data_IF_402654362079
#
_entry.id   IF_402654362079
#
_cell.length_a   1.000
_cell.length_b   1.000
_cell.length_c   1.000
_cell.angle_alpha   90.00
_cell.angle_beta   90.00
_cell.angle_gamma   90.00
#
_symmetry.space_group_name_H-M   'P 1'
#
loop_
_entity.id
_entity.type
_entity.pdbx_description
1 polymer ?
#
# COMPACT_ATOMS: atom_id res chain seq x y z
N UNK A 1 -8.35 36.07 -48.79
CA UNK A 1 -8.64 34.99 -48.37
C UNK A 1 -8.05 35.44 -46.41
N UNK A 2 -8.52 35.55 -45.63
CA UNK A 2 -8.13 36.30 -44.58
C UNK A 2 -8.00 34.59 -43.42
N UNK A 3 -6.60 34.57 -42.72
CA UNK A 3 -5.97 33.85 -42.45
C UNK A 3 -6.07 33.68 -40.45
N UNK A 4 -7.33 34.85 -40.24
CA UNK A 4 -6.84 35.13 -38.98
C UNK A 4 -8.66 34.52 -38.13
N UNK A 5 -8.88 33.41 -38.31
CA UNK A 5 -9.70 32.66 -37.67
C UNK A 5 -9.56 30.28 -37.28
N UNK A 6 -7.93 31.10 -37.01
CA UNK A 6 -7.60 29.85 -36.07
C UNK A 6 -7.36 29.43 -34.87
N UNK A 7 -7.77 30.86 -34.20
CA UNK A 7 -7.63 30.62 -32.73
C UNK A 7 -8.97 29.77 -32.31
N UNK A 8 -9.01 28.85 -32.71
CA UNK A 8 -10.19 27.95 -31.51
C UNK A 8 -9.39 27.90 -30.69
N UNK A 9 -10.10 28.21 -29.51
CA UNK A 9 -10.31 27.66 -27.87
C UNK A 9 -9.28 26.15 -27.82
N UNK A 10 -8.13 26.14 -27.30
CA UNK A 10 -7.95 25.11 -26.67
C UNK A 10 -7.74 25.32 -24.74
N UNK A 11 -8.73 26.40 -24.52
CA UNK A 11 -8.50 27.15 -23.13
C UNK A 11 -9.19 26.64 -22.31
N UNK A 12 -9.99 24.92 -22.51
CA UNK A 12 -10.78 24.30 -21.19
C UNK A 12 -10.37 22.79 -21.10
N UNK A 13 -9.07 22.38 -21.25
CA UNK A 13 -9.24 21.22 -20.52
C UNK A 13 -8.40 21.91 -19.22
N UNK A 14 -9.26 21.34 -18.27
CA UNK A 14 -8.62 21.34 -16.72
C UNK A 14 -7.68 20.23 -16.33
N UNK A 15 -6.23 20.72 -16.88
CA UNK A 15 -5.23 20.06 -16.48
C UNK A 15 -4.94 19.80 -15.04
N UNK A 16 -4.80 18.58 -14.81
CA UNK A 16 -4.45 18.01 -13.23
C UNK A 16 -3.10 18.59 -12.76
N UNK A 17 -2.21 19.46 -13.24
CA UNK A 17 -1.37 20.13 -13.12
C UNK A 17 -0.71 21.05 -14.43
N UNK A 18 -1.27 22.10 -13.34
CA UNK A 18 -0.83 23.52 -14.29
C UNK A 18 0.27 23.78 -14.67
N UNK A 19 1.31 23.14 -13.67
CA UNK A 19 3.19 23.56 -13.94
C UNK A 19 3.48 23.30 -15.69
N UNK A 20 2.84 22.06 -15.93
CA UNK A 20 3.52 21.22 -16.93
C UNK A 20 2.50 20.84 -17.71
N UNK A 21 1.46 21.03 -17.68
CA UNK A 21 -0.22 20.69 -18.79
C UNK A 21 -0.35 19.21 -18.46
N UNK A 22 0.06 18.42 -17.52
CA UNK A 22 0.14 16.83 -17.59
C UNK A 22 1.30 16.21 -18.40
N UNK A 23 2.54 17.10 -19.09
CA UNK A 23 3.42 16.53 -19.64
C UNK A 23 4.69 15.41 -18.83
N UNK A 24 4.30 15.72 -17.82
CA UNK A 24 5.41 15.56 -16.55
C UNK A 24 6.50 15.89 -16.76
N UNK A 25 7.10 17.26 -17.35
CA UNK A 25 8.06 17.60 -17.80
C UNK A 25 7.75 19.34 -18.23
N UNK A 26 8.97 19.84 -17.72
CA UNK A 26 8.77 21.24 -17.86
C UNK A 26 9.76 21.54 -19.02
N UNK A 27 9.94 22.30 -19.65
CA UNK A 27 11.07 22.99 -20.82
C UNK A 27 11.72 24.27 -20.73
N UNK A 28 12.42 24.96 -20.55
CA UNK A 28 13.10 25.94 -19.79
C UNK A 28 14.36 25.57 -20.68
N UNK A 29 14.41 26.35 -21.70
CA UNK A 29 15.60 27.06 -22.42
C UNK A 29 15.83 26.36 -23.13
N UNK A 30 15.30 25.01 -23.63
CA UNK A 30 15.31 23.75 -24.50
C UNK A 30 15.97 22.65 -23.59
N UNK A 31 15.49 22.68 -22.53
CA UNK A 31 16.24 21.68 -21.47
C UNK A 31 14.49 21.48 -20.58
N UNK A 32 14.46 20.07 -20.93
CA UNK A 32 13.47 19.38 -20.26
C UNK A 32 14.04 19.51 -18.76
N UNK A 33 13.29 19.17 -17.83
CA UNK A 33 13.66 18.85 -16.23
C UNK A 33 12.10 18.11 -15.76
N UNK A 34 12.23 17.48 -14.65
CA UNK A 34 11.09 16.50 -14.57
C UNK A 34 10.16 17.40 -13.59
N UNK A 35 9.15 17.43 -14.01
CA UNK A 35 7.55 17.86 -12.95
C UNK A 35 7.89 17.55 -11.44
N UNK A 36 7.00 18.31 -10.50
CA UNK A 36 7.02 17.69 -9.15
C UNK A 36 5.80 16.28 -9.19
N UNK A 37 4.89 16.96 -9.93
CA UNK A 37 3.64 15.70 -10.38
C UNK A 37 4.15 14.60 -11.16
N UNK A 38 5.56 14.62 -11.61
CA UNK A 38 5.74 13.26 -11.89
C UNK A 38 5.80 12.02 -10.97
N UNK A 39 6.95 12.06 -10.11
CA UNK A 39 6.62 11.05 -9.19
C UNK A 39 5.08 10.54 -8.48
N UNK A 40 4.15 11.66 -8.37
CA UNK A 40 2.84 11.61 -7.94
C UNK A 40 2.29 10.28 -8.90
N UNK A 41 2.38 10.94 -10.43
CA UNK A 41 1.96 10.20 -11.57
C UNK A 41 2.32 8.77 -11.46
N UNK A 42 3.93 8.15 -11.51
CA UNK A 42 3.98 7.05 -11.15
C UNK A 42 3.89 6.08 -10.33
N UNK A 43 3.80 7.19 -9.06
CA UNK A 43 3.17 6.00 -8.05
C UNK A 43 1.84 6.07 -7.84
N UNK A 44 1.12 6.45 -8.48
CA UNK A 44 -0.80 6.33 -8.98
C UNK A 44 -0.89 4.61 -10.11
N UNK A 45 -0.02 5.09 -10.46
CA UNK A 45 0.27 4.16 -11.87
C UNK A 45 1.00 2.72 -11.21
N UNK A 46 1.36 2.79 -10.23
CA UNK A 46 1.88 1.85 -9.73
C UNK A 46 1.18 0.68 -8.93
N UNK A 47 0.17 1.53 -7.90
CA UNK A 47 -0.93 0.90 -8.04
C UNK A 47 -2.06 0.64 -8.85
N UNK A 48 -2.22 1.62 -9.67
CA UNK A 48 -3.22 0.90 -11.03
C UNK A 48 -3.00 -0.32 -11.05
N UNK A 49 -1.40 -0.56 -11.33
CA UNK A 49 -0.95 -1.99 -12.15
C UNK A 49 -1.22 -2.99 -11.17
N UNK A 50 -1.24 -2.84 -10.30
CA UNK A 50 -1.75 -4.26 -8.72
C UNK A 50 -2.84 -4.59 -9.07
N UNK A 51 -3.54 -4.21 -9.78
CA UNK A 51 -5.19 -4.97 -10.61
C UNK A 51 -5.90 -4.92 -9.17
N UNK A 52 -6.05 -4.07 -8.02
CA UNK A 52 -6.53 -3.73 -7.42
C UNK A 52 -8.26 -2.57 -7.90
N UNK A 53 -9.30 -3.10 -7.39
CA UNK A 53 -10.74 -2.41 -8.06
C UNK A 53 -10.62 -0.48 -7.76
N UNK A 54 -11.09 -0.20 -8.71
CA UNK A 54 -11.56 1.52 -8.33
C UNK A 54 -11.75 1.57 -6.82
N UNK A 55 -12.95 1.13 -6.57
CA UNK A 55 -13.91 1.13 -5.51
C UNK A 55 -12.96 1.38 -3.94
N UNK A 56 -11.29 0.23 -4.24
CA UNK A 56 -10.75 0.34 -3.54
C UNK A 56 -9.70 0.98 -2.92
N UNK A 57 -9.52 1.59 -4.28
CA UNK A 57 -8.79 2.70 -4.67
C UNK A 57 -8.96 4.13 -3.79
N UNK A 58 -10.28 3.92 -4.26
CA UNK A 58 -10.84 5.36 -3.37
C UNK A 58 -11.19 5.33 -1.95
N UNK A 59 -10.63 4.12 -0.84
CA UNK A 59 -10.49 4.04 0.05
C UNK A 59 -9.90 5.26 0.77
N UNK A 60 -10.14 6.32 1.23
CA UNK A 60 -9.18 7.14 1.93
C UNK A 60 -9.68 7.50 2.87
N UNK A 61 -8.73 8.44 4.14
CA UNK A 61 -8.96 8.75 5.52
C UNK A 61 -10.42 9.67 5.85
N UNK A 62 -10.68 10.36 4.44
CA UNK A 62 -12.16 11.64 4.91
C UNK A 62 -13.59 10.52 4.59
N UNK A 63 -13.50 9.27 3.59
CA UNK A 63 -14.10 8.34 3.53
C UNK A 63 -14.29 7.08 4.67
N UNK A 64 -13.57 7.09 5.85
CA UNK A 64 -13.38 6.08 6.65
C UNK A 64 -14.49 6.74 7.83
N UNK A 65 -15.49 5.86 8.67
CA UNK A 65 -16.38 6.27 9.65
C UNK A 65 -16.08 5.79 11.03
N UNK A 66 -15.46 6.55 11.32
CA UNK A 66 -14.78 6.08 12.65
C UNK A 66 -16.59 5.81 13.77
N UNK A 67 -16.70 4.35 13.97
CA UNK A 67 -17.43 3.91 14.89
C UNK A 67 -17.26 4.83 16.73
N UNK A 68 -17.99 5.05 16.78
CA UNK A 68 -17.88 5.67 18.01
C UNK A 68 -17.43 4.50 19.40
N UNK A 69 -15.84 4.22 19.33
CA UNK A 69 -15.32 2.94 19.97
C UNK A 69 -13.78 3.65 19.75
N UNK A 70 -12.97 3.33 20.98
CA UNK A 70 -11.92 3.66 21.45
C UNK A 70 -10.50 3.22 20.31
N UNK A 71 -10.76 1.79 20.16
CA UNK A 71 -9.92 0.99 18.78
C UNK A 71 -10.17 1.66 17.80
N UNK A 72 -11.13 1.66 17.00
CA UNK A 72 -11.64 2.31 15.78
C UNK A 72 -10.81 4.34 15.85
N UNK A 73 -10.98 4.50 16.84
CA UNK A 73 -10.42 5.86 16.81
C UNK A 73 -8.63 5.74 16.87
N UNK A 74 -8.78 5.15 17.63
CA UNK A 74 -6.94 4.50 17.86
C UNK A 74 -6.06 3.77 16.72
N UNK A 75 -6.97 3.37 15.36
CA UNK A 75 -6.65 2.50 14.92
C UNK A 75 -6.58 4.04 13.55
N UNK A 76 -7.86 4.53 13.23
CA UNK A 76 -7.56 5.68 12.63
C UNK A 76 -6.42 6.61 12.72
N UNK A 77 -5.93 7.37 14.45
CA UNK A 77 -5.06 8.00 14.63
C UNK A 77 -4.09 7.55 14.16
N UNK A 78 -3.81 6.08 14.55
CA UNK A 78 -2.10 5.27 14.22
C UNK A 78 -1.80 5.75 12.69
N UNK A 79 -2.81 5.44 11.88
CA UNK A 79 -2.70 5.17 10.41
C UNK A 79 -2.40 6.66 9.67
N UNK A 80 -2.94 7.88 10.78
CA UNK A 80 -2.59 9.04 9.88
C UNK A 80 -1.19 9.52 10.69
N UNK A 81 -0.80 9.17 12.02
CA UNK A 81 0.42 9.10 12.73
C UNK A 81 1.33 8.47 11.84
N UNK A 82 1.07 7.27 11.20
CA UNK A 82 2.01 6.39 10.14
C UNK A 82 2.10 7.41 8.82
N UNK A 83 1.40 8.13 8.45
CA UNK A 83 1.24 8.69 7.09
C UNK A 83 2.09 9.72 7.39
N UNK A 84 1.62 10.84 8.31
CA UNK A 84 2.53 11.91 8.28
C UNK A 84 4.00 11.35 8.83
N UNK A 85 4.27 10.86 9.55
CA UNK A 85 5.62 10.70 10.04
C UNK A 85 6.57 9.53 8.74
N UNK A 86 6.08 9.08 7.78
CA UNK A 86 6.84 8.06 7.12
C UNK A 86 8.21 8.90 6.33
N UNK A 87 8.43 10.09 6.11
CA UNK A 87 8.74 10.50 5.57
C UNK A 87 10.60 10.77 6.55
N UNK A 88 10.13 10.36 7.91
CA UNK A 88 11.22 10.13 8.71
C UNK A 88 11.33 8.50 9.22
N UNK A 89 10.41 8.13 9.19
CA UNK A 89 10.64 6.83 9.29
C UNK A 89 10.71 5.81 8.45
N UNK A 90 11.07 5.83 7.52
CA UNK A 90 10.76 5.09 6.05
C UNK A 90 12.32 4.70 5.79
N UNK A 91 13.67 4.68 6.00
CA UNK A 91 14.58 4.62 6.49
C UNK A 91 15.40 3.47 7.84
N UNK A 92 14.21 3.64 8.74
CA UNK A 92 14.56 2.97 9.97
C UNK A 92 13.72 1.47 10.23
N UNK A 93 14.49 0.66 10.99
CA UNK A 93 14.12 -1.10 10.91
C UNK A 93 12.74 -1.44 11.38
N UNK A 94 11.74 0.20 12.22
CA UNK A 94 10.69 0.40 12.60
C UNK A 94 9.72 1.05 12.12
N UNK A 95 9.79 0.83 10.49
CA UNK A 95 8.84 1.80 9.50
C UNK A 95 8.00 0.97 8.86
N UNK A 96 7.29 0.39 9.18
CA UNK A 96 6.48 -0.52 9.11
C UNK A 96 4.77 -0.20 9.44
N UNK A 97 3.28 -0.25 9.32
CA UNK A 97 2.49 -0.70 9.96
C UNK A 97 1.46 -1.59 9.87
N UNK A 98 1.11 -2.67 10.99
CA UNK A 98 0.41 -3.92 11.02
C UNK A 98 -0.95 -3.59 11.09
N UNK A 99 -2.07 -4.08 11.09
CA UNK A 99 -3.37 -4.09 11.23
C UNK A 99 -3.82 -5.28 11.82
N UNK A 100 -3.98 -5.67 12.89
CA UNK A 100 -4.61 -7.20 13.51
C UNK A 100 -6.21 -6.84 13.62
N UNK A 101 -6.96 -7.95 13.63
CA UNK A 101 -8.31 -8.15 13.86
C UNK A 101 -9.48 -8.86 13.30
N UNK A 102 -10.83 -8.82 13.89
CA UNK A 102 -11.53 -9.32 12.91
C UNK A 102 -11.93 -8.80 11.46
N UNK A 103 -12.64 -9.70 10.46
CA UNK A 103 -13.05 -9.33 9.10
C UNK A 103 -14.08 -7.68 9.69
N UNK A 104 -14.10 -7.03 8.37
CA UNK A 104 -14.92 -5.82 8.36
C UNK A 104 -14.48 -4.92 9.38
N UNK A 105 -13.14 -4.96 10.10
CA UNK A 105 -12.98 -4.08 11.40
C UNK A 105 -11.89 -2.47 10.35
N UNK A 106 -12.01 -2.69 9.17
CA UNK A 106 -11.73 -1.35 8.39
C UNK A 106 -10.42 -1.24 8.35
N UNK A 107 -9.64 -2.35 8.91
CA UNK A 107 -8.13 -2.78 8.35
C UNK A 107 -7.70 -2.48 7.01
N UNK A 108 -7.99 -2.95 6.13
CA UNK A 108 -8.12 -2.72 4.59
C UNK A 108 -8.36 -1.42 3.78
N UNK A 109 -9.22 -0.66 4.64
CA UNK A 109 -9.86 0.80 4.22
C UNK A 109 -8.52 1.68 4.86
N UNK A 110 -8.05 1.39 5.98
CA UNK A 110 -6.86 2.34 6.61
C UNK A 110 -5.64 2.06 6.01
N UNK A 111 -5.27 0.42 5.65
CA UNK A 111 -4.48 0.46 4.66
C UNK A 111 -4.02 1.19 3.41
N UNK A 112 -5.27 1.11 2.52
CA UNK A 112 -5.34 1.92 1.87
C UNK A 112 -5.42 3.06 1.45
N UNK A 113 -6.08 3.83 2.61
CA UNK A 113 -6.26 5.27 3.00
C UNK A 113 -4.67 5.77 3.06
N UNK A 114 -3.77 5.44 4.04
CA UNK A 114 -2.28 5.27 4.46
C UNK A 114 -1.59 5.22 3.16
N UNK A 115 -2.25 4.18 2.03
CA UNK A 115 -1.37 4.09 0.51
C UNK A 115 -1.74 5.13 -0.38
N UNK A 116 -2.86 5.78 -0.42
CA UNK A 116 -2.76 7.34 -1.29
C UNK A 116 -2.17 8.69 -0.45
N UNK A 117 -2.43 8.75 0.84
CA UNK A 117 -1.20 9.81 1.19
C UNK A 117 -0.22 9.53 0.77
N UNK A 118 0.84 8.05 0.92
CA UNK A 118 1.77 8.25 0.58
C UNK A 118 2.18 7.95 -1.13
N UNK A 119 1.36 8.14 -2.39
CA UNK A 119 1.07 8.32 -3.16
C UNK A 119 1.04 9.71 -4.02
N UNK A 120 0.31 10.41 -2.92
CA UNK A 120 0.12 11.84 -2.91
C UNK A 120 1.42 12.72 -2.90
N UNK A 121 2.25 11.68 -1.88
CA UNK A 121 3.45 12.59 -1.83
C UNK A 121 4.50 11.60 -2.23
N UNK A 122 4.41 10.89 -3.84
CA UNK A 122 5.01 10.50 -4.89
C UNK A 122 5.82 9.24 -4.36
N UNK A 123 5.61 8.22 -3.27
CA UNK A 123 5.88 7.21 -3.02
C UNK A 123 5.01 6.27 -3.52
N UNK A 124 5.97 6.06 -4.53
CA UNK A 124 4.63 4.69 -4.38
C UNK A 124 5.02 3.09 -4.35
N UNK A 125 3.55 2.58 -3.89
CA UNK A 125 2.75 1.43 -3.37
C UNK A 125 2.49 0.20 -3.94
N UNK A 126 2.86 -0.40 -4.11
CA UNK A 126 2.39 -1.76 -4.53
C UNK A 126 1.58 -2.70 -3.64
N UNK A 127 0.23 -3.11 -3.94
CA UNK A 127 -0.63 -3.91 -3.72
C UNK A 127 -0.33 -4.93 -3.94
N UNK A 128 -0.31 -5.70 -2.72
CA UNK A 128 -0.59 -7.35 -2.59
C UNK A 128 -1.66 -8.27 -2.13
N UNK A 129 -2.75 -8.34 -2.77
CA UNK A 129 -4.06 -9.57 -2.42
C UNK A 129 -3.12 -10.81 -1.97
N UNK A 130 -2.72 -11.17 -0.72
CA UNK A 130 -2.11 -12.13 0.11
C UNK A 130 -2.87 -13.25 -0.56
N UNK A 131 -3.61 -13.72 -0.80
CA UNK A 131 -4.65 -14.86 -1.53
C UNK A 131 -4.62 -14.97 -2.60
N UNK A 132 -4.60 -14.37 -3.44
CA UNK A 132 -4.43 -14.25 -5.03
C UNK A 132 -3.30 -14.40 -5.62
N UNK A 133 -2.32 -13.81 -4.73
CA UNK A 133 -0.85 -13.36 -5.37
C UNK A 133 -0.24 -14.71 -4.80
N UNK A 134 -0.05 -15.04 -3.27
CA UNK A 134 0.26 -16.95 -3.53
C UNK A 134 -0.49 -17.88 -4.26
N UNK A 135 -1.71 -17.96 -4.85
CA UNK A 135 -1.74 -19.03 -5.19
C UNK A 135 -1.11 -18.77 -6.88
N UNK A 136 -0.80 -17.64 -7.29
CA UNK A 136 -0.54 -17.39 -8.62
C UNK A 136 0.99 -17.53 -8.46
N UNK A 137 1.46 -17.42 -7.56
CA UNK A 137 3.25 -17.83 -7.63
C UNK A 137 3.09 -19.18 -7.26
N UNK A 138 2.02 -20.18 -6.10
CA UNK A 138 2.35 -21.94 -6.48
C UNK A 138 1.85 -22.48 -7.85
N UNK A 139 1.13 -21.75 -8.77
CA UNK A 139 0.48 -22.78 -9.80
C UNK A 139 1.31 -22.40 -10.80
N UNK A 140 2.69 -21.34 -10.29
CA UNK A 140 4.16 -21.10 -11.28
C UNK A 140 5.35 -21.38 -10.52
N UNK A 141 5.32 -22.30 -9.69
CA UNK A 141 6.50 -22.04 -8.69
C UNK A 141 7.38 -22.52 -9.57
N UNK A 142 7.06 -23.78 -10.68
CA UNK A 142 8.57 -24.21 -11.37
C UNK A 142 8.94 -23.37 -12.50
N UNK A 143 8.31 -22.10 -12.86
CA UNK A 143 8.92 -21.32 -13.62
C UNK A 143 9.44 -20.18 -13.15
N UNK A 144 11.08 -20.37 -12.93
CA UNK A 144 11.99 -19.43 -12.34
C UNK A 144 11.99 -18.44 -13.10
N UNK A 145 11.88 -18.01 -14.01
CA UNK A 145 11.73 -16.79 -14.48
C UNK A 145 10.63 -15.99 -13.82
N UNK A 146 9.37 -16.69 -14.15
CA UNK A 146 8.40 -16.18 -13.44
C UNK A 146 8.16 -15.55 -12.13
N UNK A 147 8.63 -16.76 -11.29
CA UNK A 147 8.57 -16.50 -9.90
C UNK A 147 9.40 -15.22 -9.66
N UNK A 148 10.76 -15.12 -10.41
CA UNK A 148 11.87 -14.03 -10.03
C UNK A 148 11.08 -13.03 -10.20
N UNK A 149 10.65 -12.84 -11.49
CA UNK A 149 9.61 -11.41 -11.83
C UNK A 149 8.54 -11.13 -10.73
N UNK A 150 7.70 -11.55 -10.48
CA UNK A 150 6.84 -11.62 -8.96
C UNK A 150 7.23 -11.25 -7.91
N UNK A 151 8.48 -12.29 -7.61
CA UNK A 151 9.08 -11.71 -6.15
C UNK A 151 9.95 -10.51 -6.47
N UNK A 152 10.59 -10.11 -7.30
CA UNK A 152 11.03 -8.95 -7.34
C UNK A 152 10.35 -7.94 -7.35
N UNK A 153 9.07 -7.90 -8.32
CA UNK A 153 8.39 -6.90 -8.21
C UNK A 153 7.81 -6.61 -6.47
N UNK A 154 7.32 -7.48 -5.67
CA UNK A 154 7.26 -6.79 -4.28
C UNK A 154 8.57 -7.02 -3.53
N UNK A 155 9.39 -7.70 -3.79
CA UNK A 155 10.37 -7.85 -2.95
C UNK A 155 10.64 -6.01 -2.83
N UNK A 156 11.37 -5.30 -4.33
CA UNK A 156 11.83 -4.13 -4.49
C UNK A 156 10.51 -2.94 -4.42
N UNK A 157 9.65 -2.96 -4.18
CA UNK A 157 8.66 -1.94 -4.17
C UNK A 157 9.03 -1.13 -2.83
N UNK A 158 8.95 0.14 -3.39
CA UNK A 158 9.42 1.77 -2.51
C UNK A 158 8.51 1.32 -1.06
N UNK A 159 7.27 0.63 -0.87
CA UNK A 159 6.37 0.56 -0.04
C UNK A 159 5.78 -0.68 -0.32
N UNK A 160 5.28 -1.49 0.31
CA UNK A 160 4.60 -3.37 0.34
C UNK A 160 3.51 -3.40 1.09
N UNK A 161 2.15 -2.93 0.56
CA UNK A 161 1.10 -3.07 1.11
C UNK A 161 0.34 -4.84 0.75
N UNK A 162 0.47 -5.79 1.96
CA UNK A 162 -0.38 -6.72 2.35
C UNK A 162 -1.06 -7.14 2.30
N UNK A 163 -2.11 -7.36 2.01
CA UNK A 163 -3.97 -7.36 2.48
C UNK A 163 -4.26 -8.17 2.80
N UNK A 164 -5.14 -9.24 3.95
CA UNK A 164 -5.67 -10.06 4.13
C UNK A 164 -4.22 -11.13 4.63
N UNK A 165 -3.08 -10.80 5.35
CA UNK A 165 -1.86 -11.70 5.43
C UNK A 165 -2.22 -12.80 6.44
N UNK A 166 -2.05 -14.25 5.43
CA UNK A 166 -2.10 -15.74 5.94
C UNK A 166 -3.66 -15.57 6.31
N UNK A 167 -4.72 -15.24 5.28
CA UNK A 167 -6.29 -15.32 5.24
C UNK A 167 -6.80 -16.71 4.93
N UNK A 168 -6.91 -17.63 5.50
CA UNK A 168 -7.56 -18.50 5.12
C UNK A 168 -6.54 -20.31 5.35
N UNK A 169 -6.81 -21.58 4.87
CA UNK A 169 -5.38 -22.29 5.04
C UNK A 169 -4.27 -21.86 4.58
N UNK A 170 -3.15 -22.00 5.60
CA UNK A 170 -2.17 -21.76 5.15
C UNK A 170 -1.02 -22.86 5.01
N UNK A 171 -0.60 -23.30 3.93
CA UNK A 171 0.89 -24.24 3.63
C UNK A 171 1.96 -23.82 3.95
N UNK A 172 2.61 -24.81 4.18
CA UNK A 172 4.52 -24.72 4.31
C UNK A 172 5.09 -23.51 3.29
N UNK A 173 4.22 -24.25 1.87
CA UNK A 173 5.40 -23.50 0.91
C UNK A 173 4.49 -21.66 0.81
N UNK A 174 3.45 -21.30 1.50
CA UNK A 174 2.73 -19.98 1.94
C UNK A 174 4.10 -19.32 2.62
N UNK A 175 4.13 -19.88 3.25
CA UNK A 175 5.15 -20.03 4.85
C UNK A 175 6.71 -19.42 4.33
N UNK A 176 7.17 -20.14 3.08
CA UNK A 176 8.53 -20.05 2.68
C UNK A 176 8.80 -19.15 1.75
N UNK A 177 7.50 -18.66 1.02
CA UNK A 177 7.48 -17.48 0.13
C UNK A 177 7.18 -16.40 0.82
N UNK A 178 6.71 -16.20 1.78
CA UNK A 178 6.16 -15.04 2.57
C UNK A 178 7.66 -14.76 3.32
N UNK A 179 7.94 -15.86 4.19
CA UNK A 179 9.80 -15.70 4.62
C UNK A 179 10.49 -15.08 3.90
N UNK A 180 10.61 -15.32 2.69
CA UNK A 180 11.44 -15.00 1.68
C UNK A 180 11.10 -13.28 1.55
N UNK A 181 10.27 -13.24 1.47
CA UNK A 181 9.84 -11.42 0.69
C UNK A 181 9.62 -10.29 2.13
N UNK A 182 9.48 -11.13 3.24
CA UNK A 182 9.13 -10.53 4.81
C UNK A 182 10.60 -10.40 5.15
N UNK A 183 11.75 -11.34 5.09
CA UNK A 183 13.04 -11.19 5.04
C UNK A 183 13.86 -10.46 4.56
N UNK A 184 13.97 -10.47 2.60
CA UNK A 184 14.53 -9.27 2.04
C UNK A 184 14.21 -8.66 2.33
N UNK A 185 12.89 -7.77 2.50
CA UNK A 185 12.31 -6.43 3.18
C UNK A 185 13.06 -5.59 4.26
N UNK A 186 13.32 -6.98 5.09
CA UNK A 186 13.55 -6.37 6.74
C UNK A 186 14.77 -6.16 6.64
N UNK A 187 16.33 -7.12 6.00
CA UNK A 187 17.68 -6.43 5.96
C UNK A 187 18.05 -5.36 5.12
N UNK A 188 16.56 -4.81 3.71
CA UNK A 188 17.07 -4.26 3.45
C UNK A 188 15.93 -3.25 4.14
N UNK A 189 15.57 -2.77 4.70
CA UNK A 189 14.94 -1.67 5.89
C UNK A 189 13.61 -1.03 4.39
N UNK A 190 12.81 -1.81 4.00
CA UNK A 190 11.80 -2.06 3.16
C UNK A 190 10.74 -1.73 3.33
N UNK A 191 9.53 -0.44 3.67
CA UNK A 191 8.46 -0.74 4.36
C UNK A 191 7.16 -1.88 4.42
N UNK A 192 6.70 -2.03 5.00
CA UNK A 192 5.13 -3.14 4.91
C UNK A 192 4.04 -2.45 5.73
N UNK A 193 3.15 -2.39 4.61
CA UNK A 193 1.83 -1.97 5.51
C UNK A 193 1.35 -3.41 5.56
N UNK A 194 0.54 -4.02 6.31
CA UNK A 194 0.03 -5.36 6.89
C UNK A 194 -1.56 -5.09 7.06
N UNK A 195 -2.17 -6.04 6.48
CA UNK A 195 -3.55 -6.14 7.34
C UNK A 195 -3.78 -7.56 7.76
N UNK A 196 -4.29 -8.11 8.57
CA UNK A 196 -4.49 -9.45 8.85
C UNK A 196 -5.46 -10.05 10.27
N UNK A 197 -5.96 -10.77 10.17
CA UNK A 197 -7.22 -11.39 10.89
C UNK A 197 -6.22 -12.26 12.08
N UNK A 198 -5.25 -12.48 12.08
CA UNK A 198 -4.37 -13.19 13.28
C UNK A 198 -4.14 -12.43 14.36
N UNK A 199 -3.90 -13.03 15.82
CA UNK A 199 -3.38 -12.21 16.60
C UNK A 199 -1.75 -12.24 16.63
N UNK A 200 -1.07 -11.12 17.22
CA UNK A 200 0.50 -11.69 17.88
C UNK A 200 0.86 -13.22 17.67
N UNK A 201 0.55 -13.84 18.69
CA UNK A 201 0.85 -15.02 19.13
C UNK A 201 0.84 -16.26 18.00
N UNK A 202 -0.92 -15.85 17.39
CA UNK A 202 -0.93 -16.75 16.20
C UNK A 202 0.01 -16.36 14.73
N UNK A 203 0.38 -15.20 14.72
CA UNK A 203 1.35 -14.81 13.75
C UNK A 203 2.79 -15.47 14.08
N UNK A 204 3.48 -15.54 14.97
CA UNK A 204 4.67 -15.87 15.56
C UNK A 204 4.62 -17.60 15.82
N UNK A 205 3.23 -18.10 16.22
CA UNK A 205 3.15 -19.69 16.02
C UNK A 205 3.16 -20.18 14.13
N UNK A 206 2.65 -19.37 13.26
CA UNK A 206 3.16 -19.98 12.11
C UNK A 206 4.76 -20.06 11.89
N UNK A 207 5.30 -18.90 12.02
CA UNK A 207 6.81 -18.89 12.13
C UNK A 207 7.14 -17.95 12.94
N UNK A 208 8.32 -18.13 13.68
CA UNK A 208 8.44 -17.34 14.81
C UNK A 208 9.51 -16.35 13.99
N UNK A 209 10.27 -16.46 13.10
CA UNK A 209 11.28 -15.79 12.33
C UNK A 209 10.52 -14.35 11.26
N UNK A 210 9.44 -15.17 11.12
CA UNK A 210 8.83 -14.17 10.40
C UNK A 210 8.02 -13.16 10.93
N UNK A 211 7.11 -13.95 12.05
CA UNK A 211 6.40 -12.93 13.13
C UNK A 211 7.15 -12.22 13.96
N UNK A 212 8.33 -12.57 14.51
CA UNK A 212 9.05 -11.09 15.08
C UNK A 212 9.94 -10.15 14.28
N UNK A 213 9.97 -10.45 12.64
CA UNK A 213 10.20 -9.48 11.99
C UNK A 213 9.12 -8.66 11.26
N UNK A 214 7.79 -9.01 11.34
CA UNK A 214 7.12 -8.15 11.15
C UNK A 214 6.69 -7.29 12.29
N UNK A 215 7.16 -7.73 13.75
CA UNK A 215 6.05 -7.24 14.69
C UNK A 215 7.45 -5.85 15.11
N UNK A 216 8.95 -6.55 14.65
CA UNK A 216 9.92 -5.10 15.02
C UNK A 216 10.08 -4.16 13.62
N UNK A 217 9.55 -4.75 12.56
CA UNK A 217 9.39 -3.89 12.07
C UNK A 217 8.22 -2.47 12.12
N UNK A 218 6.79 -3.26 12.59
CA UNK A 218 5.54 -2.69 13.00
C UNK A 218 5.42 -2.07 14.83
N UNK A 219 6.63 -2.04 14.91
CA UNK A 219 6.58 -2.01 16.62
C UNK A 219 6.21 -0.53 17.34
N UNK A 220 5.99 0.21 16.58
CA UNK A 220 5.47 1.90 16.91
C UNK A 220 3.86 1.92 16.32
N UNK A 221 3.60 1.05 15.36
CA UNK A 221 2.64 1.08 14.47
C UNK A 221 2.03 -0.36 14.80
N UNK A 222 2.14 -0.94 16.04
CA UNK A 222 1.28 -2.49 15.88
C UNK A 222 -0.53 -1.95 16.21
N UNK A 223 -1.27 -2.27 15.39
CA UNK A 223 -2.79 -1.62 15.73
C UNK A 223 -3.65 -2.67 15.51
N UNK A 224 -4.29 -3.70 17.28
CA UNK A 224 -5.23 -4.30 17.58
C UNK A 224 -6.48 -3.46 17.01
N UNK A 225 -7.55 -4.10 16.36
CA UNK A 225 -8.93 -4.24 16.44
C UNK A 225 -9.84 -5.03 16.49
N UNK A 226 -10.53 -5.77 17.61
CA UNK A 226 -11.07 -6.68 18.34
C UNK A 226 -12.26 -6.65 18.64
N UNK A 227 -12.80 -5.63 19.14
CA UNK A 227 -14.31 -5.47 19.13
C UNK A 227 -15.46 -6.06 18.03
N UNK A 228 -16.32 -6.66 18.50
CA UNK A 228 -16.85 -7.60 17.51
C UNK A 228 -17.96 -6.24 17.31
N UNK A 229 -18.22 -5.27 17.62
CA UNK A 229 -19.14 -4.33 17.19
C UNK A 229 -18.53 -3.84 16.04
N UNK A 230 -17.44 -3.61 15.82
CA UNK A 230 -16.67 -2.88 14.42
C UNK A 230 -16.62 -3.94 13.52
N UNK A 231 -17.46 -4.57 13.17
CA UNK A 231 -17.64 -5.24 11.64
C UNK A 231 -18.76 -4.56 11.00
N UNK A 232 -18.30 -3.45 9.98
CA UNK A 232 -18.89 -2.48 9.42
C UNK A 232 -19.51 -2.77 7.91
N UNK A 233 -19.26 -3.92 7.86
CA UNK A 233 -20.20 -5.12 7.03
C UNK A 233 -21.80 -5.43 7.89
N UNK A 234 -21.53 -5.55 8.79
CA UNK A 234 -22.92 -6.14 9.51
C UNK A 234 -23.35 -4.56 10.34
N UNK A 235 -22.67 -3.68 10.86
CA UNK A 235 -23.01 -2.76 12.00
C UNK A 235 -22.95 -1.03 11.18
N UNK A 236 -22.07 -1.06 9.96
CA UNK A 236 -21.71 0.19 9.97
C UNK A 236 -22.61 0.43 9.13
#
# INVERSE_FOLDING_TARGET
MNLNNLEKDWDNSSYKCNKCRDLTFIINDGVATPCECRAVKEAKDILRKSGISEEFRNKNFENFKTINDSQSINAYNKAREYSNNFHIIKDSTQNSIMFMGQPGSGKTHLSLSIANVLMDNGVGVVYMGYRDVITQIKQNIMDEVYYNKVMNRYKNAKVLLIDDLFKGSISKSDINIMFELINYRYFNKLPVIVSTELSIENLVNIDEALGSRLIEMSKYFLVGIRNKKLNYRIYG
#
